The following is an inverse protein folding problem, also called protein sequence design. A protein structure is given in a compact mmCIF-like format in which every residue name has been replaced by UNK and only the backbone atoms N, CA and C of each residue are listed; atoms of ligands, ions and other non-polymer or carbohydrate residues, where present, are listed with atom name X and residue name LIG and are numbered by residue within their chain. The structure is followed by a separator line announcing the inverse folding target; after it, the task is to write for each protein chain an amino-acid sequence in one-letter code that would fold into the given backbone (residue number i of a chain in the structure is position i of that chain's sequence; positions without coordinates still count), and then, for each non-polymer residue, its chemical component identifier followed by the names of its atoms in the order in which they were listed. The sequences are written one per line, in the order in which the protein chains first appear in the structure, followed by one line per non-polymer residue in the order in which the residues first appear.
data_IF_175762950995
#
_entry.id   IF_175762950995
#
_cell.length_a   1.000
_cell.length_b   1.000
_cell.length_c   1.000
_cell.angle_alpha   90.00
_cell.angle_beta   90.00
_cell.angle_gamma   90.00
#
_symmetry.space_group_name_H-M   'P 1'
#
loop_
_entity.id
_entity.type
_entity.pdbx_description
1 polymer ?
#
# COMPACT_ATOMS: atom_id res chain seq x y z
N UNK A 1 4.23 11.98 4.75
CA UNK A 1 4.08 11.25 3.73
C UNK A 1 3.04 12.37 2.96
N UNK A 2 1.71 13.22 3.46
CA UNK A 2 0.76 14.31 3.14
C UNK A 2 1.71 14.82 2.24
N UNK A 3 2.89 15.63 2.37
CA UNK A 3 3.70 17.23 1.64
C UNK A 3 4.56 15.95 0.69
N UNK A 4 4.53 14.72 0.66
CA UNK A 4 5.45 14.08 -0.01
C UNK A 4 4.29 13.93 -1.28
N UNK A 5 2.85 13.45 -1.17
CA UNK A 5 2.00 13.52 -1.74
C UNK A 5 1.59 14.38 -2.49
N UNK A 6 1.47 15.71 -2.25
CA UNK A 6 0.62 17.21 -2.67
C UNK A 6 1.96 17.39 -3.77
N UNK A 7 3.49 17.35 -3.27
CA UNK A 7 4.41 17.57 -4.33
C UNK A 7 4.92 16.44 -5.27
N UNK A 8 4.35 15.19 -5.32
CA UNK A 8 5.04 14.25 -5.94
C UNK A 8 3.95 13.51 -6.95
N UNK A 9 2.96 14.03 -6.21
CA UNK A 9 1.58 13.08 -7.40
C UNK A 9 0.66 14.16 -8.10
N UNK A 10 1.64 14.21 -9.26
CA UNK A 10 1.18 14.89 -10.69
C UNK A 10 -0.14 13.93 -11.21
N UNK A 11 -0.90 14.78 -11.49
CA UNK A 11 -2.91 14.79 -11.90
C UNK A 11 -2.60 12.94 -12.35
N UNK A 12 -1.95 12.26 -13.36
CA UNK A 12 -1.97 11.26 -13.92
C UNK A 12 -1.37 9.79 -12.96
N UNK A 13 -1.58 9.29 -11.99
CA UNK A 13 -1.13 7.90 -11.04
C UNK A 13 -1.99 7.27 -11.37
N UNK A 14 -1.72 5.78 -11.65
CA UNK A 14 -3.03 5.11 -11.47
C UNK A 14 -4.08 4.86 -10.07
N UNK A 15 -5.24 4.62 -10.52
CA UNK A 15 -5.77 4.07 -8.59
C UNK A 15 -5.11 3.06 -8.00
N UNK A 16 -4.86 2.46 -8.29
CA UNK A 16 -3.61 1.40 -7.78
C UNK A 16 -2.51 1.66 -7.21
N UNK A 17 -1.63 2.45 -7.74
CA UNK A 17 -0.79 3.33 -7.10
C UNK A 17 -1.15 4.51 -6.19
N UNK A 18 -2.21 5.67 -5.79
CA UNK A 18 -3.03 5.64 -5.13
C UNK A 18 -3.21 4.69 -3.26
N UNK A 19 -4.01 3.99 -4.24
CA UNK A 19 -4.39 2.95 -3.04
C UNK A 19 -3.02 2.55 -2.09
N UNK A 20 -1.87 2.01 -3.13
CA UNK A 20 -0.64 1.68 -2.81
C UNK A 20 -0.14 2.72 -1.17
N UNK A 21 -0.22 3.88 -2.00
CA UNK A 21 0.15 5.06 -0.83
C UNK A 21 -1.08 5.23 0.34
N UNK A 22 -2.19 4.93 -0.39
CA UNK A 22 -3.03 5.63 1.43
C UNK A 22 -2.63 4.08 2.48
N UNK A 23 -2.09 2.86 1.53
CA UNK A 23 -1.82 1.59 2.27
C UNK A 23 -0.58 2.26 3.82
N UNK A 24 0.20 2.77 2.53
CA UNK A 24 1.42 3.12 3.43
C UNK A 24 1.48 4.16 4.45
N UNK A 25 0.20 4.89 4.12
CA UNK A 25 -0.29 6.17 5.39
C UNK A 25 -0.75 5.29 6.45
N UNK A 26 -1.49 4.12 6.11
CA UNK A 26 -1.93 3.48 7.57
C UNK A 26 -0.62 3.13 8.31
N UNK A 27 -0.04 2.44 7.86
CA UNK A 27 1.43 1.74 8.30
C UNK A 27 2.10 3.20 8.91
N UNK A 28 2.44 4.08 8.70
CA UNK A 28 2.78 5.66 9.31
C UNK A 28 2.22 5.63 10.15
N UNK A 29 1.02 6.31 10.30
CA UNK A 29 -0.66 6.65 10.93
C UNK A 29 -0.71 5.52 11.48
N UNK A 30 -0.46 4.81 12.15
CA UNK A 30 -0.68 3.64 13.12
C UNK A 30 0.70 3.18 14.02
N UNK A 31 1.75 3.80 13.88
CA UNK A 31 2.73 3.52 14.42
C UNK A 31 3.54 2.35 14.81
N UNK A 32 3.58 1.41 12.99
CA UNK A 32 4.06 0.09 13.17
C UNK A 32 2.71 -0.68 13.64
N UNK A 33 2.29 -0.60 14.63
CA UNK A 33 1.18 -1.75 15.34
C UNK A 33 0.57 -2.67 14.40
N UNK A 34 0.48 -3.61 14.03
CA UNK A 34 0.79 -4.75 13.68
C UNK A 34 -1.19 -5.01 13.36
N UNK A 35 -1.50 -4.89 14.49
CA UNK A 35 -2.68 -5.13 14.40
C UNK A 35 -3.71 -3.90 14.20
N UNK A 36 -3.80 -2.87 14.39
CA UNK A 36 -4.15 -1.81 14.04
C UNK A 36 -4.23 -1.41 12.45
N UNK A 37 -3.18 -1.74 11.73
CA UNK A 37 -2.66 -1.92 10.03
C UNK A 37 -3.68 -2.62 9.43
N UNK A 38 -3.62 -4.20 10.30
CA UNK A 38 -4.10 -5.34 9.65
C UNK A 38 -5.98 -5.06 9.65
N UNK A 39 -6.16 -3.91 10.95
CA UNK A 39 -7.86 -3.92 10.55
C UNK A 39 -7.96 -2.90 9.90
N UNK A 40 -7.58 -1.49 9.52
CA UNK A 40 -7.36 -0.43 8.63
C UNK A 40 -7.31 -0.67 7.39
N UNK A 41 -6.46 -1.36 6.93
CA UNK A 41 -5.99 -1.37 5.62
C UNK A 41 -7.00 -2.45 5.08
N UNK A 42 -7.27 -3.17 5.44
CA UNK A 42 -8.64 -3.96 4.76
C UNK A 42 -9.51 -3.96 3.73
N UNK A 43 -10.08 -2.32 3.66
CA UNK A 43 -10.67 -2.20 2.64
C UNK A 43 -10.03 -2.11 1.24
N UNK A 44 -8.89 -1.21 1.40
CA UNK A 44 -7.96 -0.51 0.50
C UNK A 44 -7.34 -2.00 0.32
N UNK A 45 -6.45 -3.03 0.89
CA UNK A 45 -6.02 -4.28 0.41
C UNK A 45 -7.01 -5.08 -0.46
N UNK A 46 -8.41 -4.81 -0.39
CA UNK A 46 -9.71 -5.08 -1.23
C UNK A 46 -9.88 -4.85 -2.60
N UNK A 47 -9.43 -3.43 -2.24
CA UNK A 47 -9.67 -2.78 -3.72
C UNK A 47 -8.69 -2.53 -4.53
N UNK A 48 -7.36 -2.99 -3.98
CA UNK A 48 -5.95 -3.74 -4.37
C UNK A 48 -6.16 -4.74 -5.71
N UNK A 49 -6.82 -5.41 -5.11
CA UNK A 49 -6.47 -7.30 -5.70
C UNK A 49 -8.00 -6.91 -6.73
N UNK A 50 -9.09 -6.31 -6.54
CA UNK A 50 -10.18 -6.68 -7.03
C UNK A 50 -9.99 -5.08 -8.56
N UNK A 51 -8.81 -4.27 -8.49
CA UNK A 51 -8.86 -3.32 -10.12
C UNK A 51 -7.59 -4.46 -10.36
N UNK A 52 -7.81 -6.12 -10.65
CA UNK A 52 -6.78 -6.21 -11.55
C UNK A 52 -6.87 -5.63 -12.82
N UNK A 53 -6.35 -4.67 -13.55
CA UNK A 53 -6.12 -3.57 -14.59
C UNK A 53 -6.12 -4.82 -15.58
N UNK A 54 -7.24 -4.92 -16.64
CA UNK A 54 -7.69 -6.13 -17.67
C UNK A 54 -7.43 -4.91 -18.38
N UNK A 55 -6.24 -5.00 -19.19
CA UNK A 55 -6.14 -4.63 -20.69
C UNK A 55 -5.56 -3.01 -20.81
N UNK A 56 -3.90 -3.04 -20.99
CA UNK A 56 -3.31 -1.79 -22.10
C UNK A 56 -3.64 -0.75 -21.80
N UNK A 57 -4.38 0.07 -20.58
CA UNK A 57 -4.56 1.81 -20.66
C UNK A 57 -3.43 1.75 -19.63
N UNK A 58 -2.83 2.85 -19.27
CA UNK A 58 -2.14 2.91 -18.67
C UNK A 58 -1.12 2.26 -17.97
N UNK A 59 0.01 1.86 -18.70
CA UNK A 59 1.68 1.00 -18.07
C UNK A 59 2.32 2.26 -17.58
N UNK A 60 2.25 2.84 -16.27
CA UNK A 60 2.75 2.68 -14.69
C UNK A 60 3.49 1.28 -14.60
N UNK A 61 4.62 1.20 -15.26
CA UNK A 61 4.92 -0.36 -15.18
C UNK A 61 5.22 -0.58 -13.77
N UNK A 62 4.32 -1.43 -13.20
CA UNK A 62 4.35 -1.85 -11.72
C UNK A 62 5.07 -3.09 -12.49
N UNK A 63 6.29 -3.31 -11.89
CA UNK A 63 7.91 -3.79 -11.95
C UNK A 63 7.49 -5.04 -11.23
N UNK A 64 6.65 -4.58 -10.06
CA UNK A 64 6.13 -5.44 -8.96
C UNK A 64 4.42 -4.90 -8.57
N UNK A 65 3.58 -6.26 -8.47
CA UNK A 65 2.11 -6.20 -8.00
C UNK A 65 2.40 -5.17 -6.83
N UNK A 66 1.39 -4.41 -6.40
CA UNK A 66 1.73 -4.00 -5.20
C UNK A 66 0.98 -4.62 -4.40
N UNK A 67 -0.32 -5.75 -4.52
CA UNK A 67 -0.61 -6.73 -3.84
C UNK A 67 0.68 -7.62 -3.11
N UNK A 68 1.81 -8.22 -3.95
CA UNK A 68 3.02 -8.34 -3.22
C UNK A 68 3.82 -7.57 -2.31
N UNK A 69 3.79 -6.05 -2.83
CA UNK A 69 4.58 -4.85 -2.20
C UNK A 69 4.10 -4.91 -0.96
N UNK A 70 2.83 -5.00 -0.87
CA UNK A 70 2.34 -4.99 0.46
C UNK A 70 2.15 -6.18 1.32
N UNK A 71 2.22 -7.34 1.13
CA UNK A 71 2.38 -8.77 1.58
C UNK A 71 3.64 -8.43 2.46
N UNK A 72 5.16 -8.01 1.77
CA UNK A 72 6.11 -7.94 1.84
C UNK A 72 6.53 -7.21 3.23
N UNK A 73 5.70 -6.11 3.28
CA UNK A 73 5.68 -4.97 4.08
C UNK A 73 4.66 -5.25 5.84
N UNK A 74 3.70 -6.24 5.11
CA UNK A 74 3.11 -7.35 6.38
C UNK A 74 3.79 -8.50 6.89
N UNK A 75 4.94 -8.60 6.47
CA UNK A 75 5.81 -9.96 7.17
C UNK A 75 6.82 -9.48 7.19
N UNK A 76 7.42 -8.12 7.36
CA UNK A 76 8.19 -7.16 7.54
C UNK A 76 7.75 -6.65 8.81
N UNK A 77 6.72 -6.24 8.90
CA UNK A 77 5.90 -6.33 10.36
C UNK A 77 5.72 -7.11 11.12
N UNK A 78 5.51 -8.22 11.20
CA UNK A 78 5.47 -9.69 11.64
C UNK A 78 6.44 -10.32 12.27
N UNK A 79 7.90 -9.86 11.46
CA UNK A 79 9.03 -10.32 11.89
C UNK A 79 10.02 -9.13 13.33
N UNK A 80 9.19 -7.99 12.54
CA UNK A 80 9.63 -7.21 13.52
C UNK A 80 9.14 -6.81 15.12
N UNK A 81 7.54 -7.62 14.99
CA UNK A 81 7.10 -8.29 16.51
C UNK A 81 7.68 -9.26 16.94
N UNK A 82 8.19 -10.52 16.29
CA UNK A 82 8.19 -11.45 16.84
C UNK A 82 9.76 -11.40 17.54
N UNK A 83 10.65 -10.04 17.25
CA UNK A 83 12.36 -9.92 17.60
C UNK A 83 11.91 -8.76 18.29
N UNK A 84 10.56 -8.47 19.09
CA UNK A 84 10.65 -7.29 20.45
C UNK A 84 10.53 -7.98 21.47
N UNK A 85 10.19 -9.36 21.77
CA UNK A 85 10.15 -10.33 22.31
C UNK A 85 11.55 -10.74 23.28
#
# INVERSE_FOLDING_TARGET
MKTYMSNHFKENFSYRTRTMYKLLNIVVENELNLKSIQFKSRYLVKKLQENQVVGNAYTEFEIVPYEHLWELIINMLKYNELRSF
#
